data_IF_769093285409
#
_entry.id   IF_769093285409
#
_cell.length_a   1.000
_cell.length_b   1.000
_cell.length_c   1.000
_cell.angle_alpha   90.00
_cell.angle_beta   90.00
_cell.angle_gamma   90.00
#
_symmetry.space_group_name_H-M   'P 1'
#
loop_
_entity.id
_entity.type
_entity.pdbx_description
1 polymer ?
#
# COMPACT_ATOMS: atom_id res chain seq x y z
N UNK A 1 12.95 -4.22 -9.27
CA UNK A 1 12.13 -3.42 -8.25
C UNK A 1 12.73 -2.00 -8.25
N UNK A 2 12.38 -1.18 -9.01
CA UNK A 2 12.61 0.61 -9.67
C UNK A 2 13.57 0.98 -8.87
N UNK A 3 13.45 1.17 -7.74
CA UNK A 3 14.37 1.24 -6.61
C UNK A 3 16.06 1.01 -6.55
N UNK A 4 15.85 -0.65 -7.00
CA UNK A 4 17.15 -0.98 -7.16
C UNK A 4 18.09 -0.61 -8.53
N UNK A 5 16.66 0.27 -9.10
CA UNK A 5 17.20 0.22 -10.36
C UNK A 5 17.91 1.75 -10.82
N UNK A 6 17.36 2.83 -9.44
CA UNK A 6 17.54 3.93 -9.20
C UNK A 6 18.91 4.32 -9.86
N UNK A 7 20.12 3.58 -9.15
CA UNK A 7 21.67 4.07 -9.35
C UNK A 7 21.46 4.64 -10.78
N UNK A 8 21.80 3.21 -11.35
CA UNK A 8 22.08 3.63 -13.29
C UNK A 8 21.24 4.64 -13.76
N UNK A 9 19.39 5.12 -13.18
CA UNK A 9 19.01 5.41 -13.91
C UNK A 9 19.25 7.10 -13.13
N UNK A 10 19.93 7.26 -12.45
CA UNK A 10 20.22 8.60 -12.22
C UNK A 10 21.56 8.60 -12.26
N UNK A 11 22.46 8.04 -12.77
CA UNK A 11 23.40 8.34 -13.64
C UNK A 11 23.30 8.60 -14.97
N UNK A 12 22.62 7.87 -15.64
CA UNK A 12 21.80 7.90 -17.00
C UNK A 12 21.21 9.30 -17.14
N UNK A 13 20.12 9.39 -16.64
CA UNK A 13 18.90 10.64 -16.62
C UNK A 13 19.74 11.68 -16.22
N UNK A 14 20.49 11.82 -15.18
CA UNK A 14 20.82 13.01 -14.15
C UNK A 14 21.83 13.46 -14.12
N UNK A 15 23.00 12.77 -14.77
CA UNK A 15 24.11 12.87 -14.80
C UNK A 15 24.99 12.85 -13.84
N UNK A 16 24.68 12.23 -12.33
CA UNK A 16 24.67 12.44 -11.04
C UNK A 16 25.93 11.80 -10.57
N UNK A 17 26.87 11.84 -9.88
CA UNK A 17 27.84 10.93 -8.82
C UNK A 17 27.30 9.55 -8.55
N UNK A 18 27.22 8.27 -8.60
CA UNK A 18 26.72 7.45 -8.17
C UNK A 18 26.91 7.30 -6.79
N UNK A 19 28.23 8.11 -6.15
CA UNK A 19 27.90 8.29 -4.76
C UNK A 19 27.15 8.93 -4.03
N UNK A 20 26.27 9.38 -4.59
CA UNK A 20 25.93 10.97 -4.26
C UNK A 20 24.02 10.32 -4.23
N UNK A 21 24.59 9.88 -5.53
CA UNK A 21 22.52 8.65 -5.95
C UNK A 21 22.81 7.68 -4.70
N UNK A 22 23.62 6.87 -4.28
CA UNK A 22 23.41 5.75 -3.10
C UNK A 22 23.23 6.58 -1.74
N UNK A 23 23.52 7.73 -1.58
CA UNK A 23 23.34 8.21 -0.03
C UNK A 23 21.70 8.59 -0.18
N UNK A 24 21.38 9.24 -1.57
CA UNK A 24 20.02 9.16 -1.16
C UNK A 24 18.77 8.27 -1.09
N UNK A 25 19.24 7.06 -1.33
CA UNK A 25 18.56 5.59 -1.36
C UNK A 25 18.72 5.34 -0.03
N UNK A 26 19.33 5.91 0.81
CA UNK A 26 18.96 5.63 2.13
C UNK A 26 18.12 6.45 2.78
N UNK A 27 17.85 7.98 2.25
CA UNK A 27 16.50 9.13 2.63
C UNK A 27 15.69 8.09 2.19
N UNK A 28 15.36 7.63 1.11
CA UNK A 28 14.46 6.77 -0.14
C UNK A 28 13.82 5.89 1.15
N UNK A 29 14.96 5.06 1.67
CA UNK A 29 14.17 4.07 2.45
C UNK A 29 13.82 4.48 3.98
N UNK A 30 14.76 5.12 4.54
CA UNK A 30 13.65 5.88 5.46
C UNK A 30 12.30 6.45 5.28
N UNK A 31 12.03 7.11 4.37
CA UNK A 31 10.57 7.54 3.71
C UNK A 31 9.96 6.50 3.37
N UNK A 32 10.28 5.55 3.01
CA UNK A 32 9.83 3.89 2.52
C UNK A 32 9.17 3.53 3.99
N UNK A 33 9.80 3.33 4.93
CA UNK A 33 9.03 2.87 6.26
C UNK A 33 7.99 3.93 6.99
N UNK A 34 8.51 5.73 6.89
CA UNK A 34 7.47 6.45 7.27
C UNK A 34 6.08 6.10 6.52
N UNK A 35 6.24 5.79 5.11
CA UNK A 35 5.03 5.41 4.45
C UNK A 35 4.25 4.55 5.15
N UNK A 36 5.02 3.38 5.38
CA UNK A 36 3.72 2.25 6.11
C UNK A 36 3.17 2.94 7.22
N UNK A 37 3.84 3.81 8.08
CA UNK A 37 3.22 4.30 9.59
C UNK A 37 2.01 5.11 9.11
N UNK A 38 2.30 6.26 8.10
CA UNK A 38 1.07 7.51 7.12
C UNK A 38 0.20 6.94 6.66
N UNK A 39 0.18 5.79 6.04
CA UNK A 39 -0.74 5.72 4.85
C UNK A 39 -1.50 4.61 5.52
N UNK A 40 -0.88 3.55 6.59
CA UNK A 40 -1.46 2.75 7.35
C UNK A 40 -2.43 3.14 8.07
N UNK A 41 -2.53 4.62 8.75
CA UNK A 41 -2.89 5.62 9.67
C UNK A 41 -4.41 5.90 8.54
N UNK A 42 -3.87 6.69 7.67
CA UNK A 42 -5.02 7.00 6.48
C UNK A 42 -5.77 5.67 6.39
N UNK A 43 -5.29 5.09 5.67
CA UNK A 43 -6.28 3.86 5.43
C UNK A 43 -7.17 3.46 6.27
N UNK A 44 -7.49 3.44 7.47
CA UNK A 44 -7.89 2.95 8.53
C UNK A 44 -9.26 4.03 8.46
N UNK A 45 -8.81 5.25 8.35
CA UNK A 45 -9.84 6.60 8.40
C UNK A 45 -10.70 6.33 7.04
N UNK A 46 -9.90 6.62 5.57
CA UNK A 46 -10.73 6.89 4.81
C UNK A 46 -11.19 5.91 3.83
N UNK A 47 -10.63 4.50 4.11
CA UNK A 47 -10.80 2.95 3.77
C UNK A 47 -9.69 2.96 2.58
N UNK A 48 -9.78 1.52 2.65
CA UNK A 48 -8.59 0.80 2.00
C UNK A 48 -8.61 0.95 0.62
N UNK A 49 -9.60 1.11 -0.24
CA UNK A 49 -9.37 0.99 -1.63
C UNK A 49 -9.22 2.33 -2.07
N UNK A 50 -9.98 3.20 -1.52
CA UNK A 50 -9.86 5.23 -1.48
C UNK A 50 -8.43 5.08 -1.78
N UNK A 51 -7.26 4.68 -0.38
CA UNK A 51 -6.18 4.99 -0.21
C UNK A 51 -5.15 4.26 -1.25
N UNK A 52 -5.52 2.92 -1.68
CA UNK A 52 -4.81 2.17 -2.80
C UNK A 52 -5.01 3.18 -4.09
N UNK A 53 -5.97 3.57 -4.20
CA UNK A 53 -6.17 4.43 -5.56
C UNK A 53 -5.00 5.80 -5.50
N UNK A 54 -5.54 6.26 -3.97
CA UNK A 54 -4.60 7.87 -3.89
C UNK A 54 -3.13 7.38 -4.53
N UNK A 55 -2.51 6.47 -3.54
CA UNK A 55 -1.02 5.89 -3.61
C UNK A 55 -0.92 5.42 -4.97
N UNK A 56 -1.78 4.92 -6.14
CA UNK A 56 -1.35 4.66 -7.62
C UNK A 56 -1.40 6.23 -8.32
N UNK A 57 -2.53 7.00 -7.58
CA UNK A 57 -2.43 8.80 -8.51
C UNK A 57 -1.16 9.54 -8.11
N UNK A 58 -0.69 9.08 -6.79
CA UNK A 58 0.46 9.89 -6.27
C UNK A 58 1.83 9.01 -6.91
N UNK A 59 1.67 7.68 -7.33
CA UNK A 59 2.86 7.15 -8.25
C UNK A 59 2.98 8.00 -9.58
N UNK A 60 1.67 7.72 -9.91
CA UNK A 60 1.54 8.35 -11.68
C UNK A 60 1.93 9.51 -11.68
N UNK A 61 2.11 10.91 -10.54
CA UNK A 61 2.48 12.15 -10.68
C UNK A 61 4.10 12.11 -10.70
N UNK A 62 4.70 11.08 -9.69
CA UNK A 62 5.44 11.10 -9.37
C UNK A 62 6.89 10.60 -10.98
N UNK A 63 6.25 9.25 -11.76
CA UNK A 63 6.35 9.14 -12.76
C UNK A 63 6.39 9.83 -14.31
N UNK A 64 5.23 10.79 -14.43
CA UNK A 64 4.99 11.28 -15.08
C UNK A 64 5.47 13.10 -15.08
N UNK A 65 5.03 13.63 -13.92
CA UNK A 65 5.51 15.31 -13.73
C UNK A 65 6.61 15.31 -13.18
N UNK A 66 7.33 14.10 -12.39
CA UNK A 66 8.46 14.64 -11.66
C UNK A 66 9.65 14.26 -12.64
N UNK A 67 9.66 12.66 -12.77
CA UNK A 67 11.08 11.81 -12.77
C UNK A 67 11.71 12.57 -14.39
N UNK A 68 10.62 12.42 -15.35
CA UNK A 68 11.17 13.20 -16.83
C UNK A 68 11.72 14.33 -16.57
N UNK A 69 11.78 15.61 -15.73
CA UNK A 69 11.96 16.41 -15.28
C UNK A 69 13.01 16.84 -14.19
N UNK A 70 14.12 15.49 -14.08
CA UNK A 70 14.99 15.43 -13.13
C UNK A 70 15.97 15.31 -13.74
N UNK A 71 16.47 16.56 -13.92
CA UNK A 71 17.67 17.25 -14.17
C UNK A 71 18.78 17.50 -13.17
N UNK A 72 18.44 17.50 -11.81
CA UNK A 72 18.76 18.01 -10.61
C UNK A 72 18.86 17.11 -9.57
N UNK A 73 19.65 16.61 -8.54
CA UNK A 73 19.75 15.54 -7.53
C UNK A 73 18.34 15.53 -7.17
N UNK A 74 18.04 16.81 -6.70
CA UNK A 74 16.84 17.53 -5.88
C UNK A 74 15.59 16.83 -6.16
N UNK A 75 15.47 16.99 -7.46
CA UNK A 75 14.03 16.59 -8.26
C UNK A 75 14.13 14.95 -8.08
N UNK A 76 15.60 14.62 -8.56
CA UNK A 76 14.93 13.06 -8.82
C UNK A 76 15.12 12.58 -7.37
N UNK A 77 15.74 12.95 -6.30
CA UNK A 77 15.63 12.73 -4.71
C UNK A 77 13.95 12.59 -4.26
N UNK A 78 13.64 13.48 -4.87
CA UNK A 78 11.93 14.03 -4.56
C UNK A 78 11.17 12.85 -5.03
N UNK A 79 11.11 12.51 -6.01
CA UNK A 79 10.75 11.81 -6.97
C UNK A 79 10.37 10.33 -6.89
N UNK A 80 11.92 9.85 -6.33
CA UNK A 80 12.16 8.63 -5.64
C UNK A 80 11.43 8.38 -4.24
N UNK A 81 11.46 9.75 -3.48
CA UNK A 81 11.06 9.91 -2.46
C UNK A 81 9.76 9.37 -2.32
N UNK A 82 8.86 9.77 -3.51
CA UNK A 82 7.36 9.97 -3.33
C UNK A 82 7.07 8.14 -3.61
N UNK A 83 7.70 8.00 -5.14
CA UNK A 83 7.79 6.18 -5.17
C UNK A 83 7.52 5.61 -3.79
N UNK A 84 8.96 6.06 -3.14
CA UNK A 84 9.12 4.70 -1.91
C UNK A 84 8.41 4.73 -0.59
N UNK A 85 7.73 6.31 -0.20
CA UNK A 85 6.91 6.53 0.50
C UNK A 85 5.57 5.67 0.18
N UNK A 86 4.87 5.99 -1.24
CA UNK A 86 3.81 5.06 -2.00
C UNK A 86 3.81 3.64 -1.87
N UNK A 87 4.64 3.06 -2.28
CA UNK A 87 5.39 1.86 -2.03
C UNK A 87 5.28 1.37 -0.26
N UNK A 88 5.64 2.12 0.59
CA UNK A 88 5.97 1.54 1.64
C UNK A 88 4.48 1.37 2.36
N UNK A 89 3.75 2.54 1.70
CA UNK A 89 2.07 2.30 2.03
C UNK A 89 1.63 0.82 1.47
N UNK A 90 1.60 0.89 0.38
CA UNK A 90 1.12 -0.09 -0.15
C UNK A 90 1.43 -1.48 0.69
N UNK A 91 2.28 -2.05 0.77
CA UNK A 91 2.95 -3.18 1.87
C UNK A 91 2.23 -3.23 3.01
N UNK A 92 1.83 -2.11 3.59
CA UNK A 92 1.37 -2.08 4.72
C UNK A 92 -0.21 -1.75 4.56
N UNK A 93 -1.09 -1.78 3.69
CA UNK A 93 -2.39 -1.85 3.53
C UNK A 93 -3.23 -2.89 2.87
N UNK A 94 -2.07 -3.83 1.65
CA UNK A 94 -2.48 -4.66 1.11
C UNK A 94 -2.96 -6.11 2.20
N UNK A 95 -2.00 -6.19 3.50
CA UNK A 95 -2.20 -7.50 4.48
C UNK A 95 -3.92 -7.36 5.24
N UNK A 96 -3.95 -5.66 5.81
CA UNK A 96 -5.32 -5.27 5.72
C UNK A 96 -6.63 -5.18 4.74
N UNK A 97 -6.13 -5.35 3.56
CA UNK A 97 -7.33 -5.55 2.42
C UNK A 97 -7.68 -7.02 2.20
N UNK A 98 -6.87 -7.65 2.49
CA UNK A 98 -6.91 -8.98 2.59
C UNK A 98 -7.75 -9.72 3.74
N UNK A 99 -7.38 -9.27 4.67
CA UNK A 99 -8.29 -9.55 5.87
C UNK A 99 -9.33 -9.28 5.96
N UNK A 100 -9.72 -8.39 5.36
CA UNK A 100 -11.47 -7.80 5.46
C UNK A 100 -11.72 -8.59 4.59
N UNK A 101 -11.75 -8.89 3.25
CA UNK A 101 -11.83 -9.90 2.07
C UNK A 101 -12.07 -11.69 2.82
N UNK A 102 -11.56 -11.61 3.49
CA UNK A 102 -11.22 -13.32 3.94
C UNK A 102 -12.31 -13.39 5.71
N UNK A 103 -12.39 -11.68 6.11
CA UNK A 103 -13.08 -11.98 7.28
C UNK A 103 -14.74 -11.63 6.86
N UNK A 104 -15.16 -11.29 5.15
CA UNK A 104 -16.54 -11.08 4.57
C UNK A 104 -16.44 -12.87 4.28
N UNK A 105 -15.88 -13.53 3.61
CA UNK A 105 -15.78 -14.77 3.64
C UNK A 105 -16.15 -16.06 5.02
N UNK A 106 -15.72 -15.76 6.25
CA UNK A 106 -15.41 -16.03 7.51
C UNK A 106 -16.76 -16.27 8.30
N UNK A 107 -17.29 -14.44 7.88
CA UNK A 107 -18.97 -14.03 8.12
C UNK A 107 -19.67 -13.99 6.95
N UNK A 108 -19.84 -15.10 6.65
CA UNK A 108 -20.82 -15.26 5.83
C UNK A 108 -22.04 -15.52 6.80
N UNK A 109 -23.31 -14.87 6.57
CA UNK A 109 -23.93 -14.83 7.69
C UNK A 109 -24.78 -16.17 7.95
N UNK A 110 -24.51 -16.31 9.60
CA UNK A 110 -25.36 -16.99 9.87
C UNK A 110 -26.63 -16.96 9.13
N UNK A 111 -27.18 -17.87 8.30
CA UNK A 111 -28.54 -17.71 8.17
C UNK A 111 -29.19 -18.24 9.13
N UNK A 112 -30.19 -17.88 9.42
CA UNK A 112 -31.04 -18.09 10.33
C UNK A 112 -31.64 -19.68 10.28
N UNK A 113 -30.82 -20.84 10.30
CA UNK A 113 -30.75 -22.08 10.30
C UNK A 113 -31.96 -22.19 11.62
N UNK A 114 -32.49 -21.88 11.85
CA UNK A 114 -33.93 -22.49 12.77
C UNK A 114 -33.08 -22.59 13.76
N UNK A 115 -32.93 -21.85 14.75
CA UNK A 115 -33.20 -21.66 16.30
C UNK A 115 -34.76 -22.40 16.25
N UNK A 116 -35.84 -22.20 15.20
CA UNK A 116 -37.28 -22.89 15.21
C UNK A 116 -36.76 -24.30 15.43
N UNK A 117 -36.13 -25.15 14.61
CA UNK A 117 -36.83 -26.14 14.46
C UNK A 117 -35.52 -27.13 15.58
N UNK A 118 -34.65 -26.52 15.92
CA UNK A 118 -33.94 -26.98 16.81
C UNK A 118 -35.21 -27.25 18.20
N UNK A 119 -36.02 -26.55 18.38
CA UNK A 119 -36.83 -26.88 19.36
C UNK A 119 -37.87 -27.17 19.42
N UNK A 120 -38.56 -27.37 18.32
CA UNK A 120 -39.77 -28.35 18.00
C UNK A 120 -39.22 -29.87 17.79
N UNK A 121 -38.12 -30.37 17.81
CA UNK A 121 -37.63 -31.58 17.39
C UNK A 121 -37.56 -32.64 18.29
N UNK A 122 -37.16 -31.68 19.61
CA UNK A 122 -37.43 -32.41 20.55
C UNK A 122 -38.47 -32.39 21.36
N UNK A 123 -39.78 -31.61 20.96
CA UNK A 123 -40.90 -31.97 21.69
C UNK A 123 -41.61 -32.61 21.15
N UNK A 124 -41.58 -33.42 19.92
CA UNK A 124 -42.55 -34.44 19.23
C UNK A 124 -42.21 -35.76 19.46
N UNK A 125 -41.30 -36.59 20.57
CA UNK A 125 -40.87 -37.71 20.86
C UNK A 125 -41.46 -38.47 22.22
N UNK A 126 -42.51 -37.33 22.57
CA UNK A 126 -43.31 -37.55 23.85
C UNK A 126 -44.49 -38.03 23.72
N UNK A 127 -44.82 -38.52 22.76
CA UNK A 127 -46.79 -39.14 22.87
C UNK A 127 -46.54 -40.45 22.02
#
# INVERSE_FOLDING_TARGET
MIIGQAVPIGEEVAGIDTAVVASGLGVIALLNGLGRLAWGSISDKIGRMRTVMLMFVVMIIAFVAVLPYASNFAVWLIGMCLVGFSFGGFLAVMPSITADFYAFTVRAPRVTLGTDQAATAVAGSES
#
